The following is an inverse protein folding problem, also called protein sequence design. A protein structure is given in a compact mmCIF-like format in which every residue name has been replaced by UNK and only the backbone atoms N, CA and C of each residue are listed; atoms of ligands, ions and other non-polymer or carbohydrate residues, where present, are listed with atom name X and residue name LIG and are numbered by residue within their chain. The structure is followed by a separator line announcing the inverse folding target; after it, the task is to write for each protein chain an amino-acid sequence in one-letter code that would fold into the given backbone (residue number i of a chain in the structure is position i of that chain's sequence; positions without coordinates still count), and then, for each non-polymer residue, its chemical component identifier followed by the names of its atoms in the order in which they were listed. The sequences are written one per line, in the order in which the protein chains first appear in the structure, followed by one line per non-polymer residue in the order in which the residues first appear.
data_IF_464166707994
#
_entry.id   IF_464166707994
#
_cell.length_a   1.000
_cell.length_b   1.000
_cell.length_c   1.000
_cell.angle_alpha   90.00
_cell.angle_beta   90.00
_cell.angle_gamma   90.00
#
_symmetry.space_group_name_H-M   'P 1'
#
loop_
_entity.id
_entity.type
_entity.pdbx_description
1 polymer ?
#
# COMPACT_ATOMS: atom_id res chain seq x y z
N UNK A 1 24.39 63.87 -10.42
CA UNK A 1 23.32 63.41 -11.90
C UNK A 1 23.64 62.81 -12.69
N UNK A 2 23.55 61.05 -12.63
CA UNK A 2 21.91 60.56 -12.81
C UNK A 2 21.22 62.12 -13.45
N UNK A 3 20.39 60.68 -14.65
CA UNK A 3 19.74 59.55 -14.60
C UNK A 3 19.30 59.04 -16.15
N UNK A 4 19.90 57.88 -16.02
CA UNK A 4 19.35 56.40 -16.21
C UNK A 4 18.31 56.72 -18.17
N UNK A 5 18.66 55.58 -18.68
CA UNK A 5 18.02 54.32 -19.31
C UNK A 5 16.41 54.71 -20.40
N UNK A 6 16.48 54.36 -21.71
CA UNK A 6 16.21 53.62 -22.33
C UNK A 6 15.85 52.13 -22.99
N UNK A 7 16.15 51.27 -22.49
CA UNK A 7 15.90 49.86 -23.73
C UNK A 7 14.88 49.15 -23.33
N UNK A 8 13.92 48.73 -24.23
CA UNK A 8 12.87 48.28 -23.92
C UNK A 8 13.15 46.65 -24.10
N UNK A 9 12.16 45.68 -23.11
CA UNK A 9 11.90 44.56 -23.29
C UNK A 9 10.80 43.68 -23.61
N UNK A 10 11.24 43.06 -24.47
CA UNK A 10 10.26 42.35 -25.19
C UNK A 10 10.26 40.73 -26.17
N UNK A 11 10.75 39.98 -25.67
CA UNK A 11 10.99 38.72 -26.02
C UNK A 11 11.57 37.58 -24.79
N UNK A 12 11.16 37.95 -23.26
CA UNK A 12 10.78 36.65 -22.85
C UNK A 12 9.53 36.63 -21.86
N UNK A 13 8.54 36.98 -21.83
CA UNK A 13 7.17 36.61 -21.70
C UNK A 13 6.30 35.81 -22.76
N UNK A 14 7.06 35.97 -24.06
CA UNK A 14 6.20 34.86 -24.82
C UNK A 14 6.77 33.32 -24.58
N UNK A 15 7.97 33.64 -24.29
CA UNK A 15 8.81 31.74 -24.23
C UNK A 15 8.20 31.24 -23.12
N UNK A 16 7.79 32.16 -21.66
CA UNK A 16 7.32 31.75 -20.60
C UNK A 16 5.60 30.66 -21.01
N UNK A 17 5.40 31.99 -21.45
CA UNK A 17 3.71 31.66 -21.66
C UNK A 17 3.45 30.42 -23.01
N UNK A 18 4.16 30.03 -24.13
CA UNK A 18 4.33 28.75 -24.17
C UNK A 18 4.72 27.87 -23.67
N UNK A 19 5.69 27.68 -22.85
CA UNK A 19 6.60 26.32 -22.02
C UNK A 19 5.31 25.68 -21.38
N UNK A 20 4.15 26.70 -20.53
CA UNK A 20 2.80 26.84 -19.50
C UNK A 20 2.40 25.79 -20.66
N UNK A 21 1.92 25.63 -21.66
CA UNK A 21 0.71 24.76 -22.58
C UNK A 21 1.31 23.52 -22.85
N UNK A 22 2.61 22.85 -22.33
CA UNK A 22 2.97 21.99 -23.31
C UNK A 22 2.94 20.83 -21.87
N UNK A 23 2.64 21.29 -21.05
CA UNK A 23 2.78 20.13 -19.21
C UNK A 23 1.91 19.53 -19.12
N UNK A 24 0.59 19.98 -20.03
CA UNK A 24 -0.88 19.35 -19.65
C UNK A 24 -1.06 18.53 -21.03
N UNK A 25 -0.62 17.45 -21.69
CA UNK A 25 -1.10 16.43 -21.47
C UNK A 25 -1.50 15.46 -20.76
N UNK A 26 -2.76 15.62 -21.01
CA UNK A 26 -3.14 14.60 -19.94
C UNK A 26 -3.05 13.27 -20.90
N UNK A 27 -2.30 12.22 -20.75
CA UNK A 27 -1.89 10.90 -21.39
C UNK A 27 -3.09 10.11 -21.08
N UNK A 28 -3.64 9.99 -21.75
CA UNK A 28 -4.79 9.12 -22.15
C UNK A 28 -4.63 8.11 -21.42
N UNK A 29 -5.19 7.61 -20.77
CA UNK A 29 -4.60 5.96 -19.94
C UNK A 29 -4.18 4.92 -21.04
N UNK A 30 -3.84 4.32 -21.16
CA UNK A 30 -3.03 3.63 -22.15
C UNK A 30 -4.03 2.40 -21.73
N UNK A 31 -5.16 1.99 -22.69
CA UNK A 31 -5.59 0.65 -22.45
C UNK A 31 -5.46 -0.28 -22.23
N UNK A 32 -5.11 -1.01 -21.10
CA UNK A 32 -4.57 -2.07 -20.63
C UNK A 32 -5.75 -3.32 -21.30
N UNK A 33 -4.49 -3.84 -22.27
CA UNK A 33 -5.05 -4.96 -22.40
C UNK A 33 -6.09 -6.01 -21.37
N UNK A 34 -7.31 -6.92 -21.54
CA UNK A 34 -8.13 -7.58 -20.71
C UNK A 34 -7.78 -8.81 -21.00
N UNK A 35 -7.53 -9.81 -20.44
CA UNK A 35 -7.67 -11.41 -20.66
C UNK A 35 -8.56 -12.21 -19.62
N UNK A 36 -9.34 -12.95 -19.88
CA UNK A 36 -10.21 -13.52 -18.62
C UNK A 36 -9.85 -15.23 -19.14
N UNK A 37 -9.11 -16.05 -17.93
CA UNK A 37 -8.64 -17.18 -18.52
C UNK A 37 -9.25 -18.23 -17.42
N UNK A 38 -10.17 -19.09 -17.77
CA UNK A 38 -10.80 -20.32 -17.31
C UNK A 38 -9.90 -21.03 -16.85
N UNK A 39 -10.18 -21.31 -15.34
CA UNK A 39 -9.80 -22.15 -14.10
C UNK A 39 -9.97 -23.83 -14.64
N UNK A 40 -9.73 -24.48 -15.06
CA UNK A 40 -10.17 -26.33 -15.07
C UNK A 40 -10.55 -26.45 -13.37
N UNK A 41 -12.03 -26.91 -13.52
CA UNK A 41 -13.05 -27.44 -12.45
C UNK A 41 -12.01 -28.79 -11.31
N UNK A 42 -11.62 -28.41 -10.48
CA UNK A 42 -11.03 -29.19 -9.23
C UNK A 42 -12.50 -29.71 -8.62
N UNK A 43 -12.11 -31.14 -8.27
CA UNK A 43 -13.35 -31.92 -7.79
C UNK A 43 -13.06 -32.56 -6.76
N UNK A 44 -12.20 -33.01 -6.68
CA UNK A 44 -11.44 -32.94 -4.73
C UNK A 44 -11.30 -32.07 -3.81
N UNK A 45 -12.15 -32.70 -2.63
CA UNK A 45 -11.79 -31.94 -1.84
C UNK A 45 -10.50 -31.70 -1.04
N UNK A 46 -10.44 -30.82 0.21
CA UNK A 46 -9.42 -31.01 1.60
C UNK A 46 -8.21 -30.74 1.14
N UNK A 47 -7.24 -30.95 1.83
CA UNK A 47 -5.38 -31.09 1.46
C UNK A 47 -5.41 -31.11 -0.01
N UNK A 48 -6.06 -32.40 -0.94
CA UNK A 48 -5.48 -32.86 -2.33
C UNK A 48 -5.95 -31.98 -3.24
N UNK A 49 -7.54 -31.22 -2.64
CA UNK A 49 -8.10 -30.56 -4.01
C UNK A 49 -7.24 -29.35 -3.78
N UNK A 50 -6.72 -28.53 -2.31
CA UNK A 50 -6.31 -27.59 -2.78
C UNK A 50 -4.83 -27.78 -3.01
N UNK A 51 -3.94 -28.96 -3.30
CA UNK A 51 -3.12 -29.05 -3.80
C UNK A 51 -2.74 -28.73 -5.27
N UNK A 52 -3.97 -29.68 -6.02
CA UNK A 52 -4.35 -29.37 -7.59
C UNK A 52 -4.73 -27.76 -7.91
N UNK A 53 -5.44 -27.41 -6.77
CA UNK A 53 -5.55 -26.13 -7.45
C UNK A 53 -4.00 -24.66 -7.61
N UNK A 54 -3.78 -25.44 -6.29
CA UNK A 54 -1.91 -24.80 -6.49
C UNK A 54 -0.68 -24.65 -7.62
N UNK A 55 -1.12 -26.61 -7.96
CA UNK A 55 -0.31 -26.32 -9.48
C UNK A 55 -1.12 -26.28 -10.51
N UNK A 56 -2.52 -25.85 -10.67
CA UNK A 56 -2.84 -24.78 -11.76
C UNK A 56 -2.62 -23.59 -11.53
N UNK A 57 -2.49 -23.06 -10.32
CA UNK A 57 -2.01 -21.38 -10.17
C UNK A 57 -0.81 -21.43 -10.72
N UNK A 58 0.20 -22.35 -10.39
CA UNK A 58 1.43 -22.16 -10.71
C UNK A 58 2.24 -21.96 -12.04
N UNK A 59 1.24 -22.85 -12.77
CA UNK A 59 1.16 -22.86 -14.32
C UNK A 59 0.55 -21.90 -14.60
N UNK A 60 -0.23 -20.92 -14.23
CA UNK A 60 -1.34 -20.17 -15.13
C UNK A 60 0.28 -18.93 -14.57
N UNK A 61 0.43 -18.47 -12.98
CA UNK A 61 1.87 -17.87 -12.80
C UNK A 61 2.82 -18.08 -14.12
N UNK A 62 3.65 -19.11 -13.99
CA UNK A 62 4.67 -19.29 -15.25
C UNK A 62 4.36 -18.79 -16.16
N UNK A 63 2.85 -18.81 -17.00
CA UNK A 63 2.63 -18.30 -18.30
C UNK A 63 1.75 -16.58 -18.30
N UNK A 64 1.23 -16.15 -17.13
CA UNK A 64 0.84 -14.71 -17.07
C UNK A 64 2.09 -13.86 -16.50
N UNK A 65 2.89 -14.08 -15.36
CA UNK A 65 2.92 -13.16 -14.30
C UNK A 65 4.04 -11.81 -15.36
N UNK A 66 4.61 -12.59 -16.16
CA UNK A 66 5.79 -11.25 -16.45
C UNK A 66 5.17 -10.39 -17.72
N UNK A 67 3.28 -10.48 -18.27
CA UNK A 67 2.42 -9.69 -19.27
C UNK A 67 1.98 -9.28 -18.15
N UNK A 68 0.95 -9.28 -16.78
CA UNK A 68 0.96 -8.97 -16.02
C UNK A 68 2.12 -7.66 -15.83
N UNK A 69 3.01 -7.98 -15.12
CA UNK A 69 4.22 -6.60 -14.62
C UNK A 69 4.26 -5.69 -16.21
N UNK A 70 4.33 -5.80 -17.25
CA UNK A 70 4.03 -5.40 -18.34
C UNK A 70 2.72 -4.60 -18.45
N UNK A 71 1.67 -4.38 -17.72
CA UNK A 71 0.88 -3.92 -18.00
C UNK A 71 -0.57 -4.70 -18.32
N UNK A 72 -0.77 -6.19 -18.60
CA UNK A 72 -1.78 -6.96 -18.77
C UNK A 72 -2.54 -7.23 -17.56
N UNK A 73 -4.38 -7.04 -17.81
CA UNK A 73 -4.80 -7.04 -16.92
C UNK A 73 -5.36 -8.73 -17.32
N UNK A 74 -4.81 -9.90 -16.61
CA UNK A 74 -5.33 -11.22 -16.41
C UNK A 74 -6.42 -11.30 -15.29
N UNK A 75 -7.18 -12.04 -15.50
CA UNK A 75 -8.29 -12.45 -14.36
C UNK A 75 -9.10 -14.44 -14.44
N UNK A 76 -8.98 -14.82 -13.60
CA UNK A 76 -9.40 -15.62 -13.23
C UNK A 76 -10.98 -16.35 -12.76
N UNK A 77 -11.46 -14.31 -12.66
CA UNK A 77 -12.79 -15.01 -12.09
C UNK A 77 -13.11 -13.82 -13.15
N UNK A 78 -13.27 -13.48 -14.49
CA UNK A 78 -14.01 -12.74 -15.18
C UNK A 78 -13.85 -11.38 -14.93
N UNK A 79 -13.91 -11.15 -13.96
CA UNK A 79 -14.04 -9.41 -13.29
C UNK A 79 -12.69 -8.73 -13.74
N UNK A 80 -13.32 -7.22 -14.83
CA UNK A 80 -12.36 -6.77 -15.17
C UNK A 80 -12.06 -5.27 -13.94
N UNK A 81 -11.05 -5.14 -13.60
CA UNK A 81 -10.88 -4.20 -12.28
C UNK A 81 -11.25 -2.28 -13.08
N UNK A 82 -11.69 -1.45 -11.99
CA UNK A 82 -11.99 -0.35 -12.71
C UNK A 82 -10.47 0.43 -11.97
N UNK A 83 -9.55 0.39 -12.73
CA UNK A 83 -8.43 1.00 -12.34
C UNK A 83 -8.12 2.38 -12.03
N UNK A 84 -9.20 3.08 -12.75
CA UNK A 84 -9.24 4.58 -12.65
C UNK A 84 -8.99 5.04 -11.35
N UNK A 85 -10.80 4.20 -10.75
CA UNK A 85 -11.55 4.40 -9.36
C UNK A 85 -10.74 3.85 -8.29
N UNK A 86 -10.43 2.51 -8.74
CA UNK A 86 -10.01 2.00 -6.92
C UNK A 86 -8.52 1.35 -7.33
N UNK A 87 -7.52 1.47 -6.02
CA UNK A 87 -6.27 1.00 -5.80
C UNK A 87 -6.12 -0.55 -5.68
N UNK A 88 -7.37 -1.45 -4.73
CA UNK A 88 -7.22 -2.62 -4.69
C UNK A 88 -8.92 -2.84 -5.29
N UNK A 89 -9.13 -3.83 -5.74
CA UNK A 89 -9.98 -4.70 -6.10
C UNK A 89 -10.33 -6.63 -5.62
N UNK A 90 -10.83 -6.57 -5.15
CA UNK A 90 -11.06 -8.34 -4.69
C UNK A 90 -11.64 -8.97 -5.26
N UNK A 91 -11.66 -10.19 -5.83
CA UNK A 91 -12.97 -11.07 -6.28
C UNK A 91 -13.08 -12.71 -6.18
N UNK A 92 -14.28 -12.75 -4.94
CA UNK A 92 -14.38 -14.38 -4.32
C UNK A 92 -12.78 -14.68 -4.31
N UNK A 93 -12.15 -13.93 -2.75
CA UNK A 93 -10.67 -14.22 -2.84
C UNK A 93 -11.01 -15.20 -0.94
N UNK A 94 -10.46 -15.85 -1.49
CA UNK A 94 -9.82 -17.40 -0.56
C UNK A 94 -8.69 -17.74 0.00
N UNK A 95 -8.68 -17.78 0.98
CA UNK A 95 -7.15 -17.88 1.78
C UNK A 95 -7.55 -19.72 3.11
N UNK A 96 -6.61 -20.48 2.44
CA UNK A 96 -6.90 -21.76 3.47
C UNK A 96 -5.56 -21.54 3.93
N UNK A 97 -4.85 -22.22 5.10
CA UNK A 97 -4.12 -22.36 6.07
C UNK A 97 -3.97 -24.33 6.32
N UNK A 98 -2.57 -24.91 6.07
CA UNK A 98 -2.52 -26.56 5.49
C UNK A 98 -1.82 -26.21 7.14
N UNK A 99 -2.31 -27.35 8.03
CA UNK A 99 -1.48 -27.86 9.46
C UNK A 99 -1.16 -29.40 9.33
N UNK A 100 -0.58 -29.93 9.25
CA UNK A 100 -0.85 -31.42 9.00
C UNK A 100 -1.47 -31.86 8.20
N UNK A 101 -2.84 -32.62 7.97
CA UNK A 101 -3.91 -32.51 7.39
C UNK A 101 -4.93 -31.97 7.52
N UNK A 102 -4.83 -31.03 8.57
CA UNK A 102 -5.90 -30.02 9.02
C UNK A 102 -5.81 -29.03 7.73
N UNK A 103 -7.07 -28.75 7.18
CA UNK A 103 -7.34 -27.56 6.11
C UNK A 103 -8.34 -26.29 6.72
N UNK A 104 -7.23 -25.17 7.38
CA UNK A 104 -8.05 -23.92 8.31
C UNK A 104 -8.68 -23.33 6.97
N UNK A 105 -9.71 -22.61 6.71
CA UNK A 105 -9.98 -21.46 5.96
C UNK A 105 -10.48 -20.36 6.89
N UNK A 106 -9.42 -19.15 6.31
CA UNK A 106 -9.09 -17.59 7.10
C UNK A 106 -9.57 -17.06 5.98
N UNK A 107 -9.83 -17.28 4.87
CA UNK A 107 -11.09 -15.58 4.08
C UNK A 107 -11.50 -16.83 3.26
N UNK A 108 -13.04 -16.49 2.78
CA UNK A 108 -13.65 -17.28 2.99
C UNK A 108 -14.88 -17.04 1.73
N UNK A 109 -14.31 -16.24 0.54
CA UNK A 109 -14.64 -15.06 -0.42
C UNK A 109 -14.98 -14.11 -0.01
N UNK A 110 -13.94 -13.22 -0.45
CA UNK A 110 -13.41 -11.70 0.28
C UNK A 110 -13.93 -11.46 -1.30
N UNK A 111 -14.98 -10.44 -1.81
CA UNK A 111 -14.94 -9.08 -2.36
C UNK A 111 -15.09 -7.69 -1.91
N UNK A 112 -13.86 -6.83 -2.41
CA UNK A 112 -13.78 -5.64 -1.67
C UNK A 112 -13.48 -4.98 -2.88
N UNK A 113 -13.81 -3.83 -2.94
CA UNK A 113 -13.17 -2.39 -3.61
C UNK A 113 -12.47 -1.28 -2.96
N UNK A 114 -11.58 -0.82 -3.15
CA UNK A 114 -10.57 0.61 -2.34
C UNK A 114 -10.14 1.47 -3.36
N UNK A 115 -10.75 2.35 -2.97
CA UNK A 115 -10.76 3.79 -3.52
C UNK A 115 -8.84 4.52 -3.91
N UNK A 116 -8.44 5.26 -4.75
CA UNK A 116 -7.24 5.39 -4.68
C UNK A 116 -7.35 6.36 -3.57
N UNK A 117 -5.88 6.87 -2.69
CA UNK A 117 -5.56 8.39 -2.15
C UNK A 117 -6.44 8.22 -0.94
N UNK A 118 -6.97 6.96 -0.42
CA UNK A 118 -8.23 6.95 1.14
C UNK A 118 -7.17 6.59 1.73
N UNK A 119 -7.37 7.08 3.32
CA UNK A 119 -7.07 6.59 4.70
C UNK A 119 -8.15 5.63 4.67
N UNK A 120 -7.59 3.77 4.38
CA UNK A 120 -8.66 2.92 5.16
C UNK A 120 -7.95 2.29 5.99
N UNK A 121 -9.24 2.02 7.05
CA UNK A 121 -9.45 1.48 8.79
C UNK A 121 -9.71 -0.47 8.10
N UNK A 122 -8.88 -1.16 8.29
CA UNK A 122 -9.30 -2.43 9.12
C UNK A 122 -9.46 -3.01 9.94
N UNK A 123 -10.75 -3.33 10.82
CA UNK A 123 -11.05 -3.64 12.00
C UNK A 123 -11.51 -4.88 12.26
N UNK A 124 -11.92 -5.63 12.80
CA UNK A 124 -12.55 -6.69 13.43
C UNK A 124 -11.67 -7.31 14.89
N UNK A 125 -12.28 -8.31 15.33
CA UNK A 125 -11.94 -9.29 16.20
C UNK A 125 -10.18 -9.94 15.71
N UNK A 126 -9.41 -10.47 16.92
CA UNK A 126 -8.59 -11.58 16.81
C UNK A 126 -8.97 -12.61 15.74
N UNK A 127 -8.04 -12.72 15.36
CA UNK A 127 -8.14 -14.29 14.50
C UNK A 127 -9.50 -13.68 13.36
N UNK A 128 -10.01 -12.81 13.19
CA UNK A 128 -10.94 -12.57 11.96
C UNK A 128 -10.31 -12.66 10.67
N UNK A 129 -9.14 -12.56 10.15
CA UNK A 129 -8.55 -12.79 9.71
C UNK A 129 -7.74 -11.38 8.57
N UNK A 130 -8.08 -10.37 9.17
CA UNK A 130 -7.41 -9.21 9.07
C UNK A 130 -6.25 -9.08 8.42
N UNK A 131 -5.19 -9.72 9.51
CA UNK A 131 -3.39 -9.88 8.96
C UNK A 131 -3.80 -10.32 7.82
N UNK A 132 -4.25 -11.91 7.23
CA UNK A 132 -4.29 -12.28 6.40
C UNK A 132 -5.00 -11.65 5.46
N UNK A 133 -5.90 -10.81 4.95
CA UNK A 133 -6.07 -9.87 4.45
C UNK A 133 -5.15 -8.87 3.59
N UNK A 134 -4.67 -8.35 4.85
CA UNK A 134 -3.69 -7.52 4.63
C UNK A 134 -2.48 -8.17 3.72
N UNK A 135 -2.17 -9.24 4.51
CA UNK A 135 -0.97 -9.98 3.85
C UNK A 135 -1.07 -10.00 1.86
N UNK A 136 -2.40 -10.83 1.77
CA UNK A 136 -2.50 -11.02 0.47
C UNK A 136 -2.81 -9.79 -0.04
N UNK A 137 -3.82 -8.46 0.23
CA UNK A 137 -3.75 -7.16 -0.78
C UNK A 137 -2.11 -6.46 -0.89
N UNK A 138 -0.86 -6.99 0.09
CA UNK A 138 0.00 -6.35 0.11
C UNK A 138 1.18 -6.84 -0.80
N UNK A 139 0.34 -8.23 -1.26
CA UNK A 139 1.54 -9.15 -1.82
C UNK A 139 2.84 -10.01 -0.86
N UNK A 140 2.48 -9.57 0.09
CA UNK A 140 3.57 -10.83 1.13
C UNK A 140 2.93 -12.25 1.23
N UNK A 141 1.68 -12.47 1.12
CA UNK A 141 1.41 -13.53 0.82
C UNK A 141 0.22 -13.96 -0.38
N UNK A 142 -0.15 -15.18 -0.52
CA UNK A 142 -0.67 -15.39 -1.93
C UNK A 142 -2.00 -15.96 -1.30
N UNK A 143 -2.94 -15.29 -2.12
CA UNK A 143 -4.17 -16.14 -1.96
C UNK A 143 -4.53 -17.69 -2.33
N UNK A 144 -5.45 -18.61 -2.60
CA UNK A 144 -5.42 -19.64 -2.61
C UNK A 144 -6.31 -19.57 -3.78
N UNK A 145 -7.41 -18.93 -3.89
CA UNK A 145 -8.25 -18.54 -5.25
C UNK A 145 -9.04 -17.39 -5.15
N UNK A 146 -9.66 -16.79 -6.00
CA UNK A 146 -9.79 -15.43 -6.60
C UNK A 146 -9.08 -14.46 -7.14
N UNK A 147 -9.33 -13.27 -7.57
CA UNK A 147 -8.40 -12.58 -7.79
C UNK A 147 -7.95 -11.03 -7.07
N UNK A 148 -6.82 -10.34 -7.35
CA UNK A 148 -6.30 -9.68 -6.14
C UNK A 148 -5.57 -9.04 -7.01
N UNK A 149 -6.80 -7.93 -7.56
CA UNK A 149 -6.00 -7.02 -8.62
C UNK A 149 -5.40 -5.66 -7.16
N UNK A 150 -4.67 -5.12 -7.62
CA UNK A 150 -3.46 -3.90 -6.67
C UNK A 150 -2.77 -3.11 -7.81
N UNK A 151 -3.41 -1.55 -8.36
CA UNK A 151 -2.89 -1.11 -9.47
C UNK A 151 -3.11 -1.91 -10.81
N UNK A 152 -3.75 -2.43 -10.86
CA UNK A 152 -4.46 -3.67 -11.88
C UNK A 152 -3.63 -4.99 -12.40
N UNK A 153 -2.60 -5.12 -11.52
CA UNK A 153 -2.15 -5.60 -11.22
C UNK A 153 -2.39 -7.38 -11.03
N UNK A 154 -2.94 -8.33 -11.30
CA UNK A 154 -3.45 -9.64 -10.42
C UNK A 154 -2.11 -10.44 -9.83
N UNK A 155 -2.18 -10.01 -8.21
CA UNK A 155 -0.98 -10.61 -7.79
C UNK A 155 -1.32 -12.08 -7.53
N UNK A 156 -2.30 -12.53 -7.73
CA UNK A 156 -2.65 -14.41 -7.25
C UNK A 156 -2.00 -14.81 -8.38
N UNK A 157 -1.31 -13.87 -9.60
CA UNK A 157 -0.91 -14.46 -10.52
C UNK A 157 0.94 -14.20 -10.92
N UNK A 158 1.23 -13.56 -9.91
CA UNK A 158 2.04 -13.29 -9.77
C UNK A 158 3.33 -14.47 -9.24
N UNK A 159 4.81 -14.47 -10.01
CA UNK A 159 5.89 -15.36 -9.29
C UNK A 159 6.29 -14.31 -8.02
N UNK A 160 7.10 -15.35 -7.37
CA UNK A 160 7.43 -14.98 -6.23
C UNK A 160 8.37 -14.14 -6.73
N UNK A 161 9.55 -13.84 -7.32
CA UNK A 161 10.34 -12.51 -8.00
C UNK A 161 9.30 -11.39 -8.37
N UNK A 162 8.73 -11.65 -9.14
CA UNK A 162 7.77 -10.69 -9.41
C UNK A 162 6.62 -9.92 -8.29
N UNK A 163 5.97 -10.82 -7.68
CA UNK A 163 5.66 -10.29 -6.05
C UNK A 163 6.73 -9.31 -5.62
N UNK A 164 8.08 -9.90 -5.59
CA UNK A 164 9.29 -8.80 -4.72
C UNK A 164 9.33 -7.47 -5.63
N UNK A 165 9.36 -7.93 -7.23
CA UNK A 165 9.58 -6.63 -7.74
C UNK A 165 8.47 -5.44 -8.02
N UNK A 166 6.98 -6.26 -7.50
CA UNK A 166 5.90 -5.26 -7.37
C UNK A 166 5.93 -4.37 -5.69
N UNK A 167 6.21 -5.62 -5.16
CA UNK A 167 6.45 -4.93 -3.74
C UNK A 167 7.46 -4.33 -3.63
N UNK A 168 8.80 -4.14 -4.24
CA UNK A 168 9.45 -3.04 -4.06
C UNK A 168 9.47 -1.50 -5.11
N UNK A 169 8.42 -1.70 -5.88
CA UNK A 169 8.02 -0.68 -6.95
C UNK A 169 6.99 0.10 -6.23
N UNK A 170 5.72 -0.23 -5.44
CA UNK A 170 4.50 -0.23 -5.29
C UNK A 170 4.40 0.31 -3.82
N UNK A 171 4.76 -0.75 -2.93
CA UNK A 171 4.33 -0.83 -2.03
C UNK A 171 5.00 -0.34 -0.46
N UNK A 172 4.78 0.64 0.14
CA UNK A 172 5.54 0.80 1.47
C UNK A 172 4.80 -0.53 2.87
N UNK A 173 5.56 -0.96 3.75
CA UNK A 173 4.96 -1.42 4.65
C UNK A 173 5.97 -1.08 6.20
N UNK A 174 5.07 -1.14 7.04
CA UNK A 174 4.65 -0.54 8.33
C UNK A 174 4.89 -1.76 9.39
N UNK A 175 5.89 -2.36 10.07
CA UNK A 175 5.48 -3.46 10.66
C UNK A 175 5.14 -2.86 12.52
N UNK A 176 4.46 -3.84 13.15
CA UNK A 176 4.63 -3.80 14.53
C UNK A 176 5.52 -3.19 15.29
N UNK A 177 6.73 -4.03 15.02
CA UNK A 177 7.78 -4.60 15.66
C UNK A 177 9.39 -3.60 15.07
N UNK A 178 9.09 -2.54 14.05
CA UNK A 178 9.53 -1.59 13.32
C UNK A 178 10.19 -2.05 12.42
N UNK A 179 11.29 -3.74 12.85
CA UNK A 179 11.80 -4.10 11.87
C UNK A 179 13.26 -3.30 11.59
N UNK A 180 14.02 -2.49 11.91
CA UNK A 180 15.03 -1.19 12.09
C UNK A 180 16.44 -2.57 11.80
N UNK A 181 17.19 -1.93 10.96
CA UNK A 181 18.78 -2.84 10.95
C UNK A 181 19.57 -1.78 12.52
N UNK A 182 20.02 -2.24 13.39
CA UNK A 182 20.43 -2.10 14.61
C UNK A 182 21.96 -1.39 14.07
N UNK A 183 22.27 -2.01 13.18
CA UNK A 183 23.89 -0.86 12.85
C UNK A 183 24.01 0.10 12.08
N UNK A 184 22.50 0.17 11.12
CA UNK A 184 22.84 1.23 10.38
C UNK A 184 21.69 2.83 11.29
N UNK A 185 22.14 3.75 10.91
CA UNK A 185 21.43 5.38 11.67
C UNK A 185 19.92 5.26 11.14
N UNK A 186 19.39 6.25 11.80
CA UNK A 186 17.65 6.47 10.78
C UNK A 186 17.60 7.10 9.20
N UNK A 187 19.06 7.31 9.20
CA UNK A 187 18.96 8.08 7.93
C UNK A 187 19.26 6.74 6.77
N UNK A 188 20.53 6.12 7.34
CA UNK A 188 20.77 5.03 6.30
C UNK A 188 19.66 4.16 6.48
N UNK A 189 18.86 3.79 7.80
CA UNK A 189 17.69 2.85 7.37
C UNK A 189 16.67 3.27 6.32
N UNK A 190 16.12 4.53 6.33
CA UNK A 190 15.70 4.87 5.36
C UNK A 190 15.81 5.03 3.79
N UNK A 191 17.39 5.41 3.66
CA UNK A 191 18.16 5.32 2.32
C UNK A 191 18.03 3.73 1.95
N UNK A 192 18.09 2.64 2.66
CA UNK A 192 17.69 1.35 2.25
C UNK A 192 16.31 1.09 1.58
N UNK A 193 14.94 2.17 2.39
CA UNK A 193 14.07 1.90 1.28
C UNK A 193 14.41 2.50 -0.65
N UNK A 194 15.05 4.03 -0.22
CA UNK A 194 15.62 4.63 -1.21
C UNK A 194 16.02 3.81 -2.35
N UNK A 195 17.11 3.16 -1.73
CA UNK A 195 18.30 2.37 -3.14
C UNK A 195 17.10 1.17 -3.64
N UNK A 196 16.30 0.60 -3.35
CA UNK A 196 15.25 -0.14 -3.39
C UNK A 196 14.09 0.46 -4.26
N UNK A 197 13.80 1.57 -4.65
CA UNK A 197 13.12 2.75 -5.83
C UNK A 197 13.82 2.61 -6.98
N UNK A 198 12.90 2.38 -7.28
CA UNK A 198 13.48 2.03 -9.19
C UNK A 198 13.39 3.59 -9.76
N UNK A 199 12.92 4.72 -9.00
CA UNK A 199 12.80 6.04 -9.89
C UNK A 199 13.75 7.08 -8.62
N UNK A 200 14.75 7.54 -9.68
CA UNK A 200 15.56 8.21 -8.77
C UNK A 200 14.76 9.50 -8.67
N UNK A 201 13.61 10.39 -9.60
CA UNK A 201 12.80 11.17 -9.16
C UNK A 201 11.67 11.05 -8.05
N UNK A 202 12.52 10.45 -6.81
CA UNK A 202 11.58 10.40 -5.35
C UNK A 202 10.71 11.80 -5.53
N UNK A 203 9.50 11.53 -5.07
CA UNK A 203 8.88 13.27 -4.75
C UNK A 203 9.36 13.23 -3.94
N UNK A 204 10.09 13.00 -2.61
CA UNK A 204 10.61 13.48 -1.79
C UNK A 204 11.83 13.21 -1.37
N UNK A 205 12.68 14.02 -1.00
CA UNK A 205 14.29 14.25 -0.26
C UNK A 205 14.43 13.07 1.00
N UNK A 206 15.08 12.40 1.31
CA UNK A 206 15.49 12.12 2.68
C UNK A 206 14.98 12.88 3.95
N UNK A 207 15.31 14.22 3.94
CA UNK A 207 15.51 15.15 4.23
C UNK A 207 13.90 15.61 4.57
N UNK A 208 13.23 15.80 3.66
CA UNK A 208 12.07 15.89 3.80
C UNK A 208 10.98 15.27 4.48
N UNK A 209 11.30 13.83 4.18
CA UNK A 209 10.80 13.05 4.86
C UNK A 209 11.07 12.75 6.22
N UNK A 210 11.83 13.12 6.99
CA UNK A 210 12.49 13.24 8.06
C UNK A 210 12.07 14.55 9.09
N UNK A 211 11.90 15.89 7.84
CA UNK A 211 10.96 16.91 8.80
C UNK A 211 9.79 16.69 8.74
N UNK A 212 9.07 15.72 7.94
CA UNK A 212 7.37 15.75 7.74
C UNK A 212 7.11 14.55 8.81
N UNK A 213 8.03 14.25 9.36
CA UNK A 213 8.11 12.69 10.89
C UNK A 213 8.58 13.68 12.17
N UNK A 214 9.33 14.72 11.79
CA UNK A 214 9.57 15.46 13.02
C UNK A 214 11.12 14.91 13.90
N UNK A 215 11.86 13.72 13.01
CA UNK A 215 13.13 13.53 13.44
C UNK A 215 14.08 14.40 12.95
N UNK A 216 14.21 15.25 12.12
CA UNK A 216 15.58 15.54 11.40
C UNK A 216 17.07 15.80 12.53
N UNK A 217 16.35 16.34 13.65
CA UNK A 217 17.95 16.27 14.50
C UNK A 217 18.43 14.69 14.98
N UNK A 218 17.85 13.99 14.65
CA UNK A 218 17.75 12.50 14.96
C UNK A 218 18.57 11.07 13.86
N UNK A 219 18.59 12.32 12.13
CA UNK A 219 19.04 11.61 11.18
C UNK A 219 20.12 10.03 11.15
N UNK A 220 20.99 10.63 12.53
CA UNK A 220 22.68 10.05 12.66
C UNK A 220 21.91 9.26 14.29
N UNK A 221 21.18 9.03 14.26
CA UNK A 221 21.39 8.35 15.74
C UNK A 221 20.95 6.78 15.31
N UNK A 222 21.47 5.87 16.28
CA UNK A 222 21.33 3.97 16.17
C UNK A 222 19.91 4.17 16.55
N UNK A 223 19.14 2.87 16.19
CA UNK A 223 18.04 2.18 17.01
C UNK A 223 18.20 2.07 18.29
N UNK A 224 19.18 1.84 18.78
CA UNK A 224 19.20 1.60 20.36
C UNK A 224 19.39 2.95 21.22
N UNK A 225 19.48 4.06 20.74
CA UNK A 225 19.86 5.25 21.07
C UNK A 225 18.44 5.89 20.70
N UNK A 226 17.21 5.26 20.44
CA UNK A 226 15.70 5.88 20.28
C UNK A 226 14.48 5.43 21.25
N UNK A 227 13.43 6.06 21.23
CA UNK A 227 12.44 5.21 22.15
C UNK A 227 11.71 4.90 20.93
N UNK A 228 10.70 3.88 21.39
CA UNK A 228 10.18 3.41 20.48
C UNK A 228 9.19 3.65 19.48
N UNK A 229 8.62 4.78 19.96
CA UNK A 229 8.11 5.38 18.69
C UNK A 229 9.12 6.77 18.38
N UNK A 230 10.12 6.56 18.20
CA UNK A 230 11.34 7.51 17.36
C UNK A 230 11.46 5.95 16.52
N UNK A 231 11.80 5.36 16.60
CA UNK A 231 12.12 4.12 15.91
C UNK A 231 11.20 3.73 15.29
N UNK A 232 10.16 3.95 15.51
CA UNK A 232 8.49 3.62 14.65
C UNK A 232 8.23 4.62 13.59
N UNK A 233 9.02 6.07 13.88
CA UNK A 233 9.22 7.06 13.34
C UNK A 233 9.83 6.85 11.76
N UNK A 234 10.99 6.02 12.35
CA UNK A 234 12.12 5.75 11.18
C UNK A 234 11.68 4.71 10.06
N UNK A 235 10.69 3.99 10.58
CA UNK A 235 10.41 2.82 9.79
C UNK A 235 9.38 3.58 9.04
N UNK A 236 8.62 4.40 9.39
CA UNK A 236 8.08 5.04 8.59
C UNK A 236 8.22 5.62 7.37
N UNK A 237 9.33 6.87 7.74
CA UNK A 237 10.35 6.88 6.51
C UNK A 237 11.23 6.26 5.91
N UNK A 238 11.47 4.53 6.45
CA UNK A 238 11.85 3.75 5.27
C UNK A 238 11.02 3.40 4.66
N UNK A 239 9.64 3.24 4.50
CA UNK A 239 8.46 3.16 3.93
C UNK A 239 7.94 4.01 2.94
N UNK A 240 8.60 5.35 3.05
CA UNK A 240 7.92 6.30 2.47
C UNK A 240 9.12 7.15 1.46
N UNK A 241 9.94 6.13 1.85
CA UNK A 241 11.64 6.67 1.37
C UNK A 241 11.66 5.93 -0.22
N UNK A 242 10.70 4.82 -0.15
CA UNK A 242 10.74 3.86 -1.57
C UNK A 242 9.12 4.83 -2.65
N UNK A 243 9.11 5.55 -1.58
CA UNK A 243 7.93 6.54 -2.94
C UNK A 243 6.73 5.86 -3.07
N UNK A 244 6.21 5.35 -2.53
CA UNK A 244 5.04 3.92 -2.32
C UNK A 244 3.97 4.70 -3.31
N UNK A 245 2.73 4.16 -3.49
CA UNK A 245 1.24 4.17 -4.18
C UNK A 245 0.70 3.79 -3.05
N UNK A 246 1.43 2.79 -1.97
CA UNK A 246 0.37 2.30 -1.18
C UNK A 246 1.33 1.79 0.06
N UNK A 247 1.00 2.41 1.00
CA UNK A 247 1.41 2.22 2.88
C UNK A 247 0.30 1.51 3.38
N UNK A 248 1.11 0.15 3.57
CA UNK A 248 0.52 -0.58 4.72
C UNK A 248 1.16 -0.21 6.40
N UNK A 249 -0.03 -0.57 6.82
CA UNK A 249 0.50 -0.70 8.23
C UNK A 249 -0.52 -1.68 9.29
N UNK A 250 0.37 -2.82 9.76
CA UNK A 250 -0.20 -3.99 10.77
C UNK A 250 0.08 -3.37 12.13
N UNK A 251 -0.76 -2.81 12.51
CA UNK A 251 -1.34 -2.30 14.09
C UNK A 251 -0.01 -1.25 14.34
N UNK A 252 0.13 -0.23 13.37
CA UNK A 252 1.17 0.50 13.40
C UNK A 252 1.37 1.28 14.71
N UNK A 253 0.27 1.59 15.56
CA UNK A 253 0.45 2.41 16.90
C UNK A 253 0.35 1.27 18.18
N UNK A 254 -0.03 -0.21 17.58
CA UNK A 254 0.21 -0.96 18.87
C UNK A 254 1.00 -1.43 19.65
N UNK A 255 2.51 -1.04 19.79
CA UNK A 255 3.65 -0.88 20.25
C UNK A 255 3.76 0.63 21.17
N UNK A 256 2.66 1.66 20.92
CA UNK A 256 3.20 2.83 21.70
C UNK A 256 2.47 3.43 22.25
N UNK A 257 2.69 4.44 23.32
CA UNK A 257 1.56 5.31 24.24
C UNK A 257 0.59 6.22 23.35
N UNK A 258 0.07 6.56 23.83
CA UNK A 258 -1.21 7.14 23.59
C UNK A 258 -1.06 8.66 22.28
N UNK A 259 0.35 9.52 23.41
CA UNK A 259 0.49 10.85 22.41
C UNK A 259 1.10 9.99 21.27
N UNK A 260 2.23 9.19 21.46
CA UNK A 260 2.99 8.91 20.37
C UNK A 260 2.29 8.06 19.29
N UNK A 261 1.46 7.37 19.78
CA UNK A 261 0.16 6.60 18.70
C UNK A 261 -0.35 7.80 17.86
N UNK A 262 -0.70 9.11 18.32
CA UNK A 262 -1.45 9.51 18.16
C UNK A 262 -0.28 10.83 17.19
N UNK A 263 0.61 11.04 17.22
CA UNK A 263 1.62 11.57 16.17
C UNK A 263 1.64 10.72 14.84
N UNK A 264 2.10 9.37 15.39
CA UNK A 264 2.29 8.35 14.41
C UNK A 264 0.79 8.53 13.05
N UNK A 265 0.02 8.58 13.75
CA UNK A 265 -1.53 8.35 12.89
C UNK A 265 -1.75 9.75 12.37
N UNK A 266 -0.84 11.09 12.53
CA UNK A 266 -1.15 12.22 12.01
C UNK A 266 -0.02 12.22 10.91
N UNK A 267 1.32 11.61 10.99
CA UNK A 267 2.36 11.71 10.16
C UNK A 267 1.55 10.51 8.72
N UNK A 268 0.97 9.72 8.91
CA UNK A 268 0.22 9.16 8.26
C UNK A 268 -1.05 9.75 7.16
N UNK A 269 -1.39 10.58 8.01
CA UNK A 269 -2.85 11.09 7.38
C UNK A 269 -2.14 12.50 6.63
N UNK A 270 -1.11 12.78 6.93
CA UNK A 270 -0.06 13.88 6.33
C UNK A 270 0.47 13.54 4.93
N UNK A 271 0.77 12.35 5.17
CA UNK A 271 1.56 11.36 3.89
C UNK A 271 0.64 11.04 3.17
N UNK A 272 -0.76 10.82 3.16
CA UNK A 272 -2.29 10.36 2.49
C UNK A 272 -2.22 11.88 1.92
N UNK A 273 -2.24 13.15 2.13
CA UNK A 273 -2.63 14.23 1.74
C UNK A 273 -1.77 15.05 1.03
N UNK A 274 -0.49 15.04 1.52
CA UNK A 274 0.37 15.90 0.58
C UNK A 274 1.12 14.93 -0.46
N UNK A 275 0.72 14.00 -0.34
CA UNK A 275 1.54 12.79 -1.54
C UNK A 275 0.92 11.62 -2.48
N UNK A 276 -0.97 12.25 -1.99
CA UNK A 276 -2.15 11.16 -2.36
C UNK A 276 -1.41 9.26 -2.17
N UNK A 277 -0.63 9.18 -1.51
CA UNK A 277 -0.42 7.79 -1.10
C UNK A 277 -1.67 6.96 -0.86
N UNK A 278 -2.32 6.02 -0.94
CA UNK A 278 -3.14 5.14 -0.56
C UNK A 278 -3.00 4.68 0.96
N UNK A 279 -3.48 4.85 2.16
CA UNK A 279 -2.76 4.81 3.13
C UNK A 279 -3.94 3.32 4.00
N UNK A 280 -2.79 2.09 4.49
CA UNK A 280 -4.59 1.36 5.08
C UNK A 280 -3.60 0.56 6.17
N UNK A 281 -4.61 0.85 6.82
CA UNK A 281 -4.32 0.12 8.38
C UNK A 281 -4.91 -0.60 8.88
N UNK A 282 -4.37 -2.28 9.42
CA UNK A 282 -5.28 -2.75 10.48
C UNK A 282 -4.81 -2.64 11.79
N UNK A 283 -5.85 -2.77 12.51
CA UNK A 283 -6.20 -2.16 13.88
C UNK A 283 -7.18 -2.96 14.81
N UNK A 284 -6.94 -3.24 16.08
CA UNK A 284 -7.85 -3.44 16.82
C UNK A 284 -8.51 -2.74 17.80
N UNK A 285 -8.23 -0.93 17.66
CA UNK A 285 -8.61 0.10 18.23
C UNK A 285 -9.75 0.87 18.00
N UNK A 286 -11.26 0.55 17.80
CA UNK A 286 -12.36 1.22 17.30
C UNK A 286 -12.16 2.68 17.01
N UNK A 287 -11.36 3.25 18.00
CA UNK A 287 -11.78 4.99 17.53
C UNK A 287 -10.89 5.27 16.27
N UNK A 288 -9.71 4.96 16.47
CA UNK A 288 -9.13 5.09 14.81
C UNK A 288 -10.11 4.87 13.62
N UNK A 289 -11.40 4.18 13.72
CA UNK A 289 -11.97 4.23 12.62
C UNK A 289 -12.46 5.53 11.98
N UNK A 290 -12.37 6.90 13.23
CA UNK A 290 -12.92 7.97 13.05
C UNK A 290 -11.89 8.78 11.88
N UNK A 291 -10.53 8.59 11.73
CA UNK A 291 -9.77 8.79 10.71
C UNK A 291 -9.76 8.00 9.38
N UNK A 292 -10.72 7.00 8.97
CA UNK A 292 -10.37 6.48 8.12
C UNK A 292 -11.82 7.52 7.41
N UNK A 293 -11.16 7.10 5.61
CA UNK A 293 -12.44 7.77 4.56
C UNK A 293 -12.83 6.47 4.43
N UNK A 294 -12.51 5.19 4.49
CA UNK A 294 -13.25 3.80 4.50
C UNK A 294 -12.70 3.03 5.82
N UNK A 295 -13.84 2.60 6.33
CA UNK A 295 -13.46 1.81 7.13
C UNK A 295 -14.21 0.16 7.30
N UNK A 296 -13.57 -0.70 7.20
CA UNK A 296 -13.94 -2.19 7.04
C UNK A 296 -13.67 -3.09 8.27
N UNK A 297 -15.06 -3.51 8.60
CA UNK A 297 -15.30 -4.57 9.43
C UNK A 297 -14.95 -5.68 8.93
N UNK A 298 -14.16 -6.67 9.63
CA UNK A 298 -13.65 -7.90 8.78
C UNK A 298 -14.44 -8.83 10.08
N UNK A 299 -15.16 -10.12 9.33
CA UNK A 299 -15.81 -11.20 11.11
C UNK A 299 -15.33 -12.56 10.01
N UNK A 300 -15.25 -13.13 10.47
CA UNK A 300 -14.64 -15.05 10.28
C UNK A 300 -14.68 -14.74 8.86
N UNK A 301 -13.31 -14.19 8.33
CA UNK A 301 -12.66 -14.47 7.06
C UNK A 301 -13.72 -13.55 6.15
N UNK A 302 -14.60 -12.73 6.30
CA UNK A 302 -15.81 -12.03 6.11
C UNK A 302 -15.23 -10.59 5.82
N UNK A 303 -16.04 -9.69 4.75
CA UNK A 303 -16.16 -8.30 4.82
C UNK A 303 -17.53 -8.54 5.51
N UNK A 304 -18.13 -7.54 6.86
CA UNK A 304 -19.18 -7.94 7.89
C UNK A 304 -19.81 -6.45 7.04
N UNK A 305 -18.89 -5.01 6.96
CA UNK A 305 -19.37 -3.66 6.71
C UNK A 305 -18.71 -3.20 6.03
N UNK A 306 -18.73 -2.25 5.51
CA UNK A 306 -17.53 -1.00 5.01
C UNK A 306 -18.50 0.10 5.13
N UNK A 307 -17.83 1.25 5.61
CA UNK A 307 -18.13 2.61 5.86
C UNK A 307 -17.38 3.51 5.55
N UNK A 308 -18.17 4.37 4.53
CA UNK A 308 -17.34 5.55 4.43
C UNK A 308 -18.13 6.51 4.70
N UNK A 309 -16.64 7.50 5.09
CA UNK A 309 -16.84 8.70 6.29
C UNK A 309 -16.03 9.61 5.24
N UNK A 310 -17.73 10.64 4.96
CA UNK A 310 -17.75 11.59 4.33
C UNK A 310 -16.37 13.18 4.75
N UNK A 311 -17.28 12.65 6.21
CA UNK A 311 -15.97 14.12 7.01
C UNK A 311 -14.95 13.09 7.92
N UNK A 312 -13.94 11.98 7.94
CA UNK A 312 -12.43 11.69 8.36
C UNK A 312 -12.43 13.00 9.32
N UNK A 313 -11.91 12.23 10.71
CA UNK A 313 -11.38 13.45 12.15
C UNK A 313 -10.35 13.38 11.49
N UNK A 314 -9.27 14.73 12.24
CA UNK A 314 -8.12 14.13 12.34
C UNK A 314 -7.19 13.41 13.73
N UNK A 315 -6.49 12.72 13.77
CA UNK A 315 -6.09 11.75 15.06
C UNK A 315 -5.71 13.04 16.42
N UNK A 316 -5.67 14.22 15.97
CA UNK A 316 -6.17 15.17 17.19
C UNK A 316 -6.78 15.16 17.79
N UNK A 317 -8.32 14.95 17.15
CA UNK A 317 -9.91 14.97 17.21
C UNK A 317 -10.40 13.62 17.41
N UNK A 318 -9.89 12.86 17.85
CA UNK A 318 -10.37 11.58 18.00
C UNK A 318 -10.14 11.30 19.72
N UNK A 319 -11.16 10.49 20.41
CA UNK A 319 -10.91 10.05 22.07
C UNK A 319 -10.16 8.82 21.75
N UNK A 320 -9.39 8.76 22.95
CA UNK A 320 -8.31 7.59 22.87
C UNK A 320 -8.48 6.65 23.88
N UNK A 321 -9.43 6.78 24.99
CA UNK A 321 -10.08 6.04 25.89
C UNK A 321 -11.00 5.04 25.82
#
# INVERSE_FOLDING_TARGET
MEDKNLKQPSSKKEKVAKKAKDTASLEKPRLREFEHIQLPVVTEEGVKGLKQKNKIQKQNTAKYSKQILEGKIVSTTGNKPEIEKNVIELYNVKRWYVTGDMLTPVLRGVDLKLEKGKFIVILGPSGSGKTTLLNTISGLDKTSEGDVFVLGNNLSLLKDSHLTKFRRENVGFIFQQYNLLSNLTAKENAEVGENLSKSKDNKMSIEEIFKTIGMEEQMNKYPHQMSGGQQQRVSIARALAKNPEILFGDEPTGALDEEMGRKVLEILVDVKEKYNTTVIIVTHNPNISEIGDTVIHVRNGLIDEIKHNAKPKRPSDIDWS
#
